data_IF_720677968682
#
_entry.id   IF_720677968682
#
_cell.length_a   1.000
_cell.length_b   1.000
_cell.length_c   1.000
_cell.angle_alpha   90.00
_cell.angle_beta   90.00
_cell.angle_gamma   90.00
#
_symmetry.space_group_name_H-M   'P 1'
#
loop_
_entity.id
_entity.type
_entity.pdbx_description
1 polymer ?
#
# COMPACT_ATOMS: atom_id res chain seq x y z
N UNK A 1 27.52 -0.50 2.58
CA UNK A 1 26.91 0.27 1.74
C UNK A 1 25.82 -0.86 1.37
N UNK A 2 25.71 -1.60 0.74
CA UNK A 2 24.59 -2.54 1.24
C UNK A 2 24.16 -3.30 2.69
N UNK A 3 24.98 -3.57 3.12
CA UNK A 3 25.07 -3.49 4.85
C UNK A 3 23.58 -2.36 5.76
N UNK A 4 24.24 -0.99 5.18
CA UNK A 4 24.37 0.16 5.65
C UNK A 4 22.56 0.46 5.23
N UNK A 5 22.34 0.51 3.93
CA UNK A 5 20.81 -0.31 3.68
C UNK A 5 19.86 -0.68 4.24
N UNK A 6 20.78 -1.86 4.17
CA UNK A 6 19.59 -3.01 4.87
C UNK A 6 19.34 -2.40 6.26
N UNK A 7 20.49 -1.95 7.79
CA UNK A 7 20.06 -1.78 8.32
C UNK A 7 19.18 -0.19 8.27
N UNK A 8 19.16 0.56 7.51
CA UNK A 8 18.07 1.71 7.32
C UNK A 8 16.82 1.34 6.91
N UNK A 9 16.71 0.30 6.50
CA UNK A 9 15.26 -0.03 6.17
C UNK A 9 14.73 -0.92 6.90
N UNK A 10 15.25 -1.90 8.06
CA UNK A 10 14.70 -2.47 8.69
C UNK A 10 14.82 -1.09 10.14
N UNK A 11 15.34 -0.33 10.23
CA UNK A 11 15.26 0.63 10.82
C UNK A 11 14.03 1.76 11.21
N UNK A 12 13.36 1.67 9.42
CA UNK A 12 11.89 2.96 9.60
C UNK A 12 11.43 1.86 9.06
N UNK A 13 11.00 0.16 9.08
CA UNK A 13 10.16 -0.06 8.99
C UNK A 13 9.80 -0.76 10.27
N UNK A 14 10.62 -1.03 11.26
CA UNK A 14 10.24 -1.03 12.89
C UNK A 14 10.03 0.31 13.25
N UNK A 15 10.07 1.31 12.92
CA UNK A 15 9.52 2.87 13.61
C UNK A 15 8.05 2.70 12.96
N UNK A 16 7.92 2.60 11.25
CA UNK A 16 6.30 2.36 11.31
C UNK A 16 5.92 1.44 12.08
N UNK A 17 6.02 0.33 12.21
CA UNK A 17 4.97 -0.46 13.05
C UNK A 17 5.30 0.23 14.94
N UNK A 18 6.15 0.75 15.17
CA UNK A 18 6.07 1.24 16.90
C UNK A 18 5.30 2.58 16.69
N UNK A 19 5.27 3.46 15.93
CA UNK A 19 5.05 5.15 15.85
C UNK A 19 4.07 4.92 14.87
N UNK A 20 3.59 4.70 13.80
CA UNK A 20 3.01 4.79 12.60
C UNK A 20 3.60 5.45 11.57
N UNK A 21 2.84 6.27 10.91
CA UNK A 21 3.22 7.34 9.97
C UNK A 21 2.52 8.55 10.24
N UNK A 22 3.06 10.01 9.52
CA UNK A 22 2.33 11.00 9.75
C UNK A 22 1.21 11.49 8.63
N UNK A 23 0.25 12.11 9.46
CA UNK A 23 -0.71 12.27 8.35
C UNK A 23 -0.69 13.21 6.81
N UNK A 24 0.29 13.80 6.43
CA UNK A 24 0.82 14.17 5.52
C UNK A 24 1.88 13.21 4.76
N UNK A 25 2.45 12.37 5.14
CA UNK A 25 2.73 11.31 4.89
C UNK A 25 1.99 10.25 3.71
N UNK A 26 0.82 9.99 4.64
CA UNK A 26 -0.63 9.21 4.39
C UNK A 26 -1.02 9.62 3.29
N UNK A 27 -1.53 10.91 3.60
CA UNK A 27 -2.31 11.71 2.46
C UNK A 27 -1.47 12.09 1.25
N UNK A 28 0.16 11.83 0.96
CA UNK A 28 0.83 11.90 -0.02
C UNK A 28 0.52 10.76 -1.07
N UNK A 29 0.57 9.50 0.45
CA UNK A 29 0.53 8.12 -0.36
C UNK A 29 -0.51 7.78 -0.91
N UNK A 30 -1.86 8.29 -0.78
CA UNK A 30 -3.15 8.16 -0.98
C UNK A 30 -3.66 9.01 -2.29
N UNK A 31 -3.06 10.21 -1.97
CA UNK A 31 -2.99 10.86 -3.55
C UNK A 31 -2.17 10.30 -4.49
N UNK A 32 -1.08 9.74 -4.40
CA UNK A 32 -0.43 8.97 -5.01
C UNK A 32 -1.80 7.43 -5.89
N UNK A 33 -1.67 6.95 -4.86
CA UNK A 33 -2.21 5.76 -5.63
C UNK A 33 -3.43 5.78 -6.04
N UNK A 34 -4.73 7.27 -5.72
CA UNK A 34 -5.51 7.17 -6.42
C UNK A 34 -5.46 7.99 -8.10
N UNK A 35 -4.36 8.78 -8.05
CA UNK A 35 -3.66 9.44 -9.64
C UNK A 35 -3.31 8.18 -10.38
N UNK A 36 -2.91 6.94 -9.44
CA UNK A 36 -2.22 5.74 -10.52
C UNK A 36 -3.67 4.97 -11.19
N UNK A 37 -4.29 5.27 -10.38
CA UNK A 37 -5.71 4.05 -10.74
C UNK A 37 -6.30 5.35 -12.02
N UNK A 38 -6.37 6.69 -11.64
CA UNK A 38 -6.51 7.27 -13.04
C UNK A 38 -5.66 6.90 -14.29
N UNK A 39 -4.35 6.93 -13.58
CA UNK A 39 -3.48 6.85 -15.36
C UNK A 39 -3.86 5.09 -15.82
N UNK A 40 -4.34 4.70 -15.30
CA UNK A 40 -4.28 3.08 -15.43
C UNK A 40 -5.97 3.00 -16.57
N UNK A 41 -6.70 3.74 -16.09
CA UNK A 41 -7.88 3.91 -17.23
C UNK A 41 -7.64 4.39 -18.51
N UNK A 42 -6.69 5.11 -18.69
CA UNK A 42 -5.96 5.79 -19.79
C UNK A 42 -5.75 4.71 -21.04
N UNK A 43 -4.99 3.19 -20.19
CA UNK A 43 -4.45 2.19 -21.19
C UNK A 43 -5.24 1.02 -20.54
N UNK A 44 -5.71 0.39 -21.51
CA UNK A 44 -7.00 -0.37 -21.23
C UNK A 44 -6.50 -1.67 -20.99
N UNK A 45 -4.70 -2.42 -21.62
CA UNK A 45 -3.88 -3.28 -21.20
C UNK A 45 -3.67 -3.08 -18.94
N UNK A 46 -3.94 -1.66 -18.87
CA UNK A 46 -3.59 -1.86 -17.64
C UNK A 46 -4.77 -2.29 -16.72
N UNK A 47 -5.74 -1.29 -17.29
CA UNK A 47 -7.12 -1.90 -16.80
C UNK A 47 -7.35 -3.69 -17.12
N UNK A 48 -7.16 -3.82 -17.90
CA UNK A 48 -7.36 -5.69 -18.05
C UNK A 48 -6.86 -6.18 -16.97
N UNK A 49 -5.32 -6.25 -16.54
CA UNK A 49 -4.23 -6.45 -15.75
C UNK A 49 -4.69 -6.48 -14.52
N UNK A 50 -5.38 -5.45 -14.38
CA UNK A 50 -5.94 -5.09 -12.69
C UNK A 50 -7.40 -6.20 -12.45
N UNK A 51 -8.10 -5.96 -13.43
CA UNK A 51 -9.52 -6.64 -13.07
C UNK A 51 -9.31 -7.94 -13.33
N UNK A 52 -8.23 -8.95 -14.58
CA UNK A 52 -7.87 -10.17 -14.24
C UNK A 52 -7.13 -10.37 -12.83
N UNK A 53 -6.16 -9.83 -12.68
CA UNK A 53 -5.26 -10.13 -11.37
C UNK A 53 -6.10 -10.30 -10.42
N UNK A 54 -6.95 -9.26 -9.75
CA UNK A 54 -8.18 -9.41 -8.87
C UNK A 54 -9.06 -10.07 -8.78
N UNK A 55 -9.62 -10.91 -10.12
CA UNK A 55 -10.63 -11.64 -10.06
C UNK A 55 -9.54 -13.46 -10.00
N UNK A 56 -8.61 -13.66 -10.65
CA UNK A 56 -8.23 -14.31 -10.40
C UNK A 56 -7.38 -15.02 -9.02
N UNK A 57 -7.44 -13.63 -7.72
CA UNK A 57 -7.38 -13.61 -7.04
C UNK A 57 -8.57 -14.11 -5.77
N UNK A 58 -9.79 -14.01 -6.00
CA UNK A 58 -10.97 -13.72 -5.41
C UNK A 58 -11.81 -12.98 -5.44
N UNK A 59 -10.66 -11.44 -5.48
CA UNK A 59 -11.90 -9.98 -5.48
C UNK A 59 -13.04 -10.10 -6.72
N UNK A 60 -13.45 -8.91 -6.69
CA UNK A 60 -14.65 -8.73 -7.44
C UNK A 60 -14.19 -7.14 -8.29
N UNK A 61 -14.74 -7.62 -9.29
CA UNK A 61 -14.94 -6.47 -9.77
C UNK A 61 -15.35 -4.95 -9.22
N UNK A 62 -16.06 -4.96 -8.16
CA UNK A 62 -16.88 -4.07 -7.09
C UNK A 62 -15.76 -3.42 -6.10
N UNK A 63 -14.66 -4.79 -6.09
CA UNK A 63 -13.45 -4.16 -5.23
C UNK A 63 -12.85 -3.21 -5.91
N UNK A 64 -12.17 -3.42 -7.44
CA UNK A 64 -11.37 -2.45 -7.99
C UNK A 64 -12.48 -1.04 -8.37
N UNK A 65 -13.61 -0.76 -8.10
CA UNK A 65 -14.10 0.24 -8.12
C UNK A 65 -14.22 1.03 -6.92
N UNK A 66 -14.50 0.10 -5.96
CA UNK A 66 -14.56 1.10 -4.88
C UNK A 66 -12.95 1.27 -4.10
N UNK A 67 -11.91 0.86 -4.45
CA UNK A 67 -10.55 1.01 -3.91
C UNK A 67 -10.09 2.23 -3.98
N UNK A 68 -10.59 3.36 -4.64
CA UNK A 68 -9.99 4.64 -4.61
C UNK A 68 -10.95 5.56 -3.09
N UNK A 69 -12.20 4.98 -3.01
CA UNK A 69 -12.92 5.29 -1.61
C UNK A 69 -12.33 4.69 -0.61
N UNK A 70 -12.20 3.40 -0.23
CA UNK A 70 -11.63 2.68 0.21
C UNK A 70 -10.39 2.95 1.14
N UNK A 71 -9.39 3.69 -0.26
CA UNK A 71 -8.23 4.13 0.15
C UNK A 71 -8.00 5.54 1.29
N UNK A 72 -8.87 5.99 0.27
CA UNK A 72 -8.95 7.74 1.07
C UNK A 72 -9.76 7.57 2.57
N UNK A 73 -10.09 6.61 3.17
CA UNK A 73 -10.94 6.41 4.46
C UNK A 73 -9.62 5.64 5.53
N UNK A 74 -8.66 5.43 4.74
CA UNK A 74 -7.50 4.82 5.55
C UNK A 74 -6.86 5.72 6.63
N UNK A 75 -7.01 5.18 7.92
CA UNK A 75 -6.33 5.85 8.77
C UNK A 75 -4.94 5.42 9.17
N UNK A 76 -4.35 6.80 10.02
CA UNK A 76 -2.48 6.80 10.30
C UNK A 76 -2.68 5.40 11.59
N UNK A 77 -3.69 5.35 11.83
CA UNK A 77 -3.91 4.15 13.25
C UNK A 77 -4.25 3.03 12.24
N UNK A 78 -4.25 3.01 11.42
CA UNK A 78 -4.92 1.52 11.03
C UNK A 78 -3.71 0.94 10.40
N UNK A 79 -3.31 2.03 9.68
CA UNK A 79 -1.46 1.51 9.02
C UNK A 79 -0.74 1.24 9.92
N UNK A 80 -0.63 1.69 11.48
CA UNK A 80 0.27 1.31 11.81
C UNK A 80 -0.08 -0.18 12.66
N UNK A 81 -1.50 -0.08 12.96
CA UNK A 81 -1.55 -1.56 13.21
C UNK A 81 -1.89 -3.03 12.46
N UNK A 82 -1.46 -2.42 11.60
CA UNK A 82 -1.42 -3.31 10.15
C UNK A 82 0.18 -3.37 9.97
N UNK A 83 0.86 -2.50 10.41
CA UNK A 83 2.24 -2.72 9.91
C UNK A 83 2.95 -3.70 11.17
N UNK A 84 2.46 -3.47 12.27
CA UNK A 84 2.81 -3.96 13.73
C UNK A 84 3.00 -5.71 13.64
N UNK A 85 1.80 -5.87 12.85
CA UNK A 85 0.61 -7.21 12.61
C UNK A 85 1.48 -8.01 11.48
N UNK A 86 1.95 -7.37 10.40
CA UNK A 86 2.60 -8.20 9.12
C UNK A 86 3.95 -7.60 8.71
N UNK A 87 4.12 -6.43 9.00
CA UNK A 87 5.89 -5.84 8.88
C UNK A 87 6.56 -7.07 10.00
N UNK A 88 6.83 -8.01 9.80
CA UNK A 88 7.58 -8.46 11.21
C UNK A 88 8.79 -9.01 10.19
N UNK A 89 9.90 -8.26 10.51
CA UNK A 89 11.59 -8.94 9.88
C UNK A 89 11.76 -10.17 10.16
N UNK A 90 11.55 -11.09 10.83
CA UNK A 90 11.68 -11.91 10.66
C UNK A 90 10.95 -13.17 9.51
N UNK A 91 10.15 -12.45 8.77
CA UNK A 91 9.85 -13.25 7.37
C UNK A 91 10.61 -12.63 6.21
N UNK A 92 11.55 -11.59 6.79
CA UNK A 92 12.22 -11.39 5.55
C UNK A 92 13.42 -11.87 5.05
N UNK A 93 12.80 -13.26 4.39
CA UNK A 93 14.06 -13.64 3.50
C UNK A 93 14.83 -13.37 2.14
#
# INVERSE_FOLDING_TARGET
KLADVQVAVEAEVARIAEDGVTSGELEKAKDRFVRSMIFARDKQDSMANIYGATLATGGSVRDVEEWPGRIRRVTADEVRDVAARYLNLNHST
#
